data_IF_540904455912
#
_entry.id   IF_540904455912
#
_cell.length_a   1.000
_cell.length_b   1.000
_cell.length_c   1.000
_cell.angle_alpha   90.00
_cell.angle_beta   90.00
_cell.angle_gamma   90.00
#
_symmetry.space_group_name_H-M   'P 1'
#
loop_
_entity.id
_entity.type
_entity.pdbx_description
1 polymer ?
#
# COMPACT_ATOMS: atom_id res chain seq x y z
N UNK A 1 17.37 18.36 -14.42
CA UNK A 1 16.85 17.66 -15.35
C UNK A 1 16.70 15.77 -14.95
N UNK A 2 15.73 15.48 -14.54
CA UNK A 2 15.61 14.25 -13.85
C UNK A 2 16.68 12.83 -14.97
N UNK A 3 16.93 12.35 -14.65
CA UNK A 3 18.06 10.79 -14.92
C UNK A 3 16.94 9.76 -15.52
N UNK A 4 16.67 10.04 -17.29
CA UNK A 4 15.47 9.03 -17.78
C UNK A 4 16.12 7.68 -17.07
N UNK A 5 15.23 6.80 -17.19
CA UNK A 5 14.91 5.71 -15.90
C UNK A 5 15.46 4.58 -17.55
N UNK A 6 16.14 3.06 -16.89
CA UNK A 6 16.54 2.22 -18.18
C UNK A 6 14.94 2.11 -18.73
N UNK A 7 14.25 2.09 -18.15
CA UNK A 7 12.79 1.51 -18.82
C UNK A 7 11.82 2.80 -19.50
N UNK A 8 12.19 3.96 -19.13
CA UNK A 8 11.41 5.12 -19.86
C UNK A 8 12.57 4.78 -21.40
N UNK A 9 13.90 4.50 -21.19
CA UNK A 9 14.56 4.72 -22.02
C UNK A 9 14.20 3.51 -23.47
N UNK A 10 13.77 2.46 -22.73
CA UNK A 10 13.52 0.97 -23.65
C UNK A 10 12.52 1.26 -24.18
N UNK A 11 11.37 2.17 -23.17
CA UNK A 11 10.12 2.12 -24.05
C UNK A 11 9.93 3.39 -25.41
N UNK A 12 10.76 4.53 -25.17
CA UNK A 12 11.09 5.77 -26.14
C UNK A 12 11.61 4.89 -27.54
N UNK A 13 12.28 4.36 -27.21
CA UNK A 13 13.12 3.42 -28.76
C UNK A 13 12.68 2.40 -29.05
N UNK A 14 11.24 2.15 -28.25
CA UNK A 14 10.02 1.03 -28.85
C UNK A 14 8.93 2.33 -29.60
N UNK A 15 8.64 3.12 -29.18
CA UNK A 15 7.63 4.01 -30.08
C UNK A 15 8.72 4.86 -31.30
N UNK A 16 9.89 5.39 -30.72
CA UNK A 16 10.86 6.11 -32.10
C UNK A 16 10.65 5.13 -33.41
N UNK A 17 10.78 3.40 -33.27
CA UNK A 17 10.95 2.35 -34.47
C UNK A 17 9.71 1.91 -34.68
N UNK A 18 8.80 2.50 -34.32
CA UNK A 18 7.27 1.58 -34.48
C UNK A 18 6.31 2.29 -34.77
N UNK A 19 5.50 2.28 -35.36
CA UNK A 19 3.97 2.78 -35.95
C UNK A 19 3.07 3.13 -34.80
N UNK A 20 3.52 2.92 -33.33
CA UNK A 20 2.35 2.36 -32.52
C UNK A 20 1.98 3.81 -32.12
N UNK A 21 1.82 5.12 -32.27
CA UNK A 21 1.35 6.04 -32.03
C UNK A 21 -0.02 6.43 -33.22
N UNK A 22 0.54 6.01 -34.41
CA UNK A 22 -0.04 6.53 -35.18
C UNK A 22 -1.24 5.29 -35.42
N UNK A 23 -0.93 4.12 -34.60
CA UNK A 23 -1.80 3.06 -34.64
C UNK A 23 -2.89 3.26 -33.56
N UNK A 24 -2.23 3.58 -32.26
CA UNK A 24 -3.46 4.62 -31.39
C UNK A 24 -3.80 5.45 -31.28
N UNK A 25 -3.40 6.18 -32.41
CA UNK A 25 -4.46 7.84 -33.12
C UNK A 25 -5.48 7.19 -33.56
N UNK A 26 -5.54 6.18 -34.58
CA UNK A 26 -6.35 6.08 -35.37
C UNK A 26 -7.90 4.96 -34.96
N UNK A 27 -6.99 3.88 -34.23
CA UNK A 27 -7.86 2.77 -33.62
C UNK A 27 -8.21 2.75 -32.16
N UNK A 28 -7.32 3.96 -31.40
CA UNK A 28 -7.27 3.86 -29.86
C UNK A 28 -6.36 2.64 -29.14
N UNK A 29 -5.74 1.96 -30.37
CA UNK A 29 -5.24 0.49 -29.74
C UNK A 29 -4.24 0.14 -30.31
N UNK A 30 -3.58 -0.34 -30.67
CA UNK A 30 -2.54 -1.44 -30.74
C UNK A 30 -1.87 -2.74 -30.69
N UNK A 31 -1.29 -3.88 -31.13
CA UNK A 31 -0.41 -4.75 -31.02
C UNK A 31 0.95 -4.56 -31.13
N UNK A 32 1.64 -5.19 -29.88
CA UNK A 32 3.15 -4.85 -30.00
C UNK A 32 3.55 -7.15 -29.39
N UNK A 33 4.34 -7.34 -30.05
CA UNK A 33 5.19 -8.78 -29.88
C UNK A 33 6.38 -8.70 -28.91
N UNK A 34 6.43 -9.32 -27.95
CA UNK A 34 7.34 -9.73 -26.92
C UNK A 34 8.88 -9.71 -28.06
N UNK A 35 9.10 -10.21 -29.39
CA UNK A 35 9.96 -10.09 -29.93
C UNK A 35 10.54 -9.07 -30.23
N UNK A 36 9.34 -7.67 -30.96
CA UNK A 36 9.47 -6.27 -30.94
C UNK A 36 10.02 -5.14 -30.06
N UNK A 37 9.56 -5.35 -28.77
CA UNK A 37 9.47 -5.08 -27.50
C UNK A 37 11.33 -5.27 -27.36
N UNK A 38 11.38 -6.79 -27.42
CA UNK A 38 12.95 -6.85 -27.43
C UNK A 38 13.88 -6.54 -28.40
N UNK A 39 13.91 -6.69 -29.63
CA UNK A 39 14.76 -5.90 -30.57
C UNK A 39 14.24 -4.57 -30.37
N UNK A 40 13.24 -4.06 -30.35
CA UNK A 40 13.87 -2.19 -30.15
C UNK A 40 14.07 -1.79 -28.96
N UNK A 41 13.47 -2.12 -28.06
CA UNK A 41 13.71 -2.11 -26.56
C UNK A 41 14.86 -2.16 -25.72
N UNK A 42 15.41 -2.78 -26.41
CA UNK A 42 16.57 -3.56 -26.12
C UNK A 42 16.68 -4.28 -24.45
N UNK A 43 15.77 -5.30 -23.86
CA UNK A 43 15.37 -4.96 -22.57
C UNK A 43 14.02 -6.58 -22.68
N UNK A 44 14.08 -7.34 -21.56
CA UNK A 44 13.17 -8.09 -21.64
C UNK A 44 12.18 -7.80 -21.10
N UNK A 45 11.00 -8.23 -22.73
CA UNK A 45 9.67 -7.82 -22.55
C UNK A 45 8.93 -7.54 -21.32
N UNK A 46 9.07 -9.03 -20.68
CA UNK A 46 8.30 -9.01 -19.40
C UNK A 46 8.43 -7.79 -18.27
N UNK A 47 9.89 -7.55 -18.11
CA UNK A 47 10.32 -6.54 -17.33
C UNK A 47 9.79 -4.91 -18.31
N UNK A 48 9.62 -5.22 -19.47
CA UNK A 48 9.25 -3.60 -20.03
C UNK A 48 7.00 -3.60 -19.61
N UNK A 49 6.76 -4.55 -19.53
CA UNK A 49 5.48 -4.59 -19.49
C UNK A 49 5.00 -4.93 -18.16
N UNK A 50 5.78 -4.92 -17.01
CA UNK A 50 5.29 -4.64 -15.24
C UNK A 50 5.38 -3.34 -15.44
N UNK A 51 3.93 -2.82 -15.46
CA UNK A 51 3.54 -1.54 -14.56
C UNK A 51 2.22 -1.93 -13.83
N UNK A 52 2.90 -2.28 -12.34
CA UNK A 52 2.03 -3.27 -11.74
C UNK A 52 1.20 -1.82 -10.72
N UNK A 53 1.78 -0.13 -11.02
CA UNK A 53 0.97 0.30 -10.43
C UNK A 53 1.47 2.12 -11.36
N UNK A 54 0.43 2.80 -11.07
CA UNK A 54 0.28 4.43 -11.70
C UNK A 54 2.05 4.68 -12.11
N UNK A 55 2.97 4.53 -10.57
CA UNK A 55 4.17 5.08 -10.49
C UNK A 55 5.05 4.48 -11.70
N UNK A 56 4.66 3.60 -11.76
CA UNK A 56 6.08 2.42 -12.31
C UNK A 56 5.50 2.37 -14.26
N UNK A 57 4.54 3.46 -14.48
CA UNK A 57 4.62 3.28 -15.86
C UNK A 57 5.65 4.48 -16.50
N UNK A 58 6.49 4.39 -17.69
CA UNK A 58 7.39 4.70 -18.16
C UNK A 58 6.59 6.11 -19.04
N UNK A 59 7.73 7.30 -18.83
CA UNK A 59 7.52 8.45 -19.59
C UNK A 59 6.06 8.49 -20.66
N UNK A 60 6.42 8.11 -21.51
CA UNK A 60 5.59 7.62 -22.58
C UNK A 60 4.34 7.67 -22.20
N UNK A 61 4.22 6.39 -21.70
CA UNK A 61 2.85 5.82 -21.39
C UNK A 61 2.38 6.82 -20.56
N UNK A 62 2.93 7.69 -19.59
CA UNK A 62 2.35 8.62 -18.78
C UNK A 62 1.93 10.03 -19.88
N UNK A 63 2.70 10.21 -20.53
CA UNK A 63 2.27 11.34 -21.51
C UNK A 63 1.57 11.20 -22.66
N UNK A 64 1.28 9.85 -23.14
CA UNK A 64 0.41 9.92 -24.08
C UNK A 64 -1.22 9.05 -23.55
N UNK A 65 -1.57 8.64 -21.99
CA UNK A 65 -2.16 7.99 -21.34
C UNK A 65 -2.41 6.34 -21.41
N UNK A 66 -1.13 6.15 -21.65
CA UNK A 66 -1.24 4.52 -22.43
C UNK A 66 -1.33 3.52 -20.97
N UNK A 67 -1.68 2.28 -21.51
CA UNK A 67 -1.67 1.37 -20.30
C UNK A 67 -1.66 0.13 -21.47
N UNK A 68 -0.75 -1.12 -21.13
CA UNK A 68 -0.78 -2.36 -21.40
C UNK A 68 -0.68 -3.90 -20.97
N UNK A 69 -1.73 -4.67 -22.15
CA UNK A 69 -2.06 -5.94 -21.60
C UNK A 69 -1.27 -7.23 -21.71
N UNK A 70 -1.00 -8.21 -21.51
CA UNK A 70 -0.88 -9.88 -21.66
C UNK A 70 -1.97 -9.73 -22.96
N UNK A 71 -2.07 -10.62 -23.78
CA UNK A 71 -3.27 -10.90 -25.30
C UNK A 71 -3.14 -12.19 -25.13
N UNK A 72 -1.72 -12.91 -25.37
CA UNK A 72 -1.19 -13.44 -26.10
C UNK A 72 0.23 -14.08 -25.45
N UNK A 73 0.62 -15.73 -25.62
CA UNK A 73 2.06 -15.65 -25.28
C UNK A 73 3.03 -14.81 -26.31
N UNK A 74 3.60 -14.13 -25.87
CA UNK A 74 4.50 -13.09 -26.46
C UNK A 74 3.61 -12.02 -27.17
N UNK A 75 2.44 -11.56 -26.85
CA UNK A 75 2.01 -10.48 -27.25
C UNK A 75 1.29 -9.87 -26.17
N UNK A 76 1.10 -8.45 -26.77
CA UNK A 76 0.59 -7.19 -25.88
C UNK A 76 -0.20 -6.67 -26.76
N UNK A 77 -1.39 -5.60 -26.25
CA UNK A 77 -2.56 -4.69 -26.25
C UNK A 77 -1.55 -3.40 -26.03
N UNK A 78 -1.51 -2.26 -26.40
CA UNK A 78 -1.57 -1.07 -25.82
C UNK A 78 -2.66 -0.48 -26.33
N UNK A 79 -3.09 0.33 -25.53
CA UNK A 79 -4.65 1.22 -25.80
C UNK A 79 -4.66 2.36 -24.51
N UNK A 80 -5.36 3.29 -24.95
CA UNK A 80 -5.56 4.55 -24.45
C UNK A 80 -6.54 4.41 -23.56
N UNK A 81 -5.71 4.96 -22.23
CA UNK A 81 -6.10 5.09 -20.79
C UNK A 81 -6.85 6.34 -20.03
N UNK A 82 -7.78 6.89 -21.12
CA UNK A 82 -7.44 8.60 -20.13
C UNK A 82 -7.61 8.71 -19.08
N UNK A 83 -8.63 7.92 -18.22
CA UNK A 83 -9.50 7.93 -16.98
C UNK A 83 -8.39 7.23 -16.03
N UNK A 84 -7.15 6.44 -16.18
CA UNK A 84 -6.23 5.79 -15.53
C UNK A 84 -7.26 4.59 -15.27
N UNK A 85 -8.15 4.14 -15.56
CA UNK A 85 -8.98 3.09 -15.02
C UNK A 85 -8.39 1.42 -14.84
N UNK A 86 -7.21 1.43 -15.97
CA UNK A 86 -6.18 0.03 -15.32
C UNK A 86 -5.43 -0.03 -14.49
N UNK A 87 -5.94 0.96 -13.04
CA UNK A 87 -5.38 1.25 -11.87
C UNK A 87 -6.30 1.96 -10.55
N UNK A 88 -6.51 0.77 -9.90
CA UNK A 88 -7.48 1.01 -8.75
C UNK A 88 -6.86 2.13 -7.86
N UNK A 89 -7.35 3.21 -7.08
CA UNK A 89 -6.51 3.73 -6.21
C UNK A 89 -7.41 3.18 -4.37
N UNK A 90 -6.18 2.88 -3.92
CA UNK A 90 -6.81 2.02 -2.78
C UNK A 90 -6.55 3.33 -1.44
N UNK A 91 -5.63 4.40 -1.65
CA UNK A 91 -5.77 5.27 -0.60
C UNK A 91 -6.96 6.28 0.27
N UNK A 92 -7.79 6.49 -1.13
CA UNK A 92 -8.63 6.84 -0.67
C UNK A 92 -10.21 6.09 -0.25
N UNK A 93 -10.02 4.64 -0.44
CA UNK A 93 -11.07 3.71 0.13
C UNK A 93 -10.48 3.52 1.34
N UNK A 94 -8.84 2.91 1.94
CA UNK A 94 -8.89 2.58 3.15
C UNK A 94 -8.25 3.88 4.11
N UNK A 95 -7.95 4.99 4.06
CA UNK A 95 -8.11 6.11 4.85
C UNK A 95 -9.77 6.01 5.97
N UNK A 96 -10.63 6.14 4.90
CA UNK A 96 -12.23 6.68 6.10
C UNK A 96 -12.67 4.81 6.35
N UNK A 97 -11.72 3.97 6.09
CA UNK A 97 -12.19 2.40 7.04
C UNK A 97 -12.39 2.61 8.32
N UNK A 98 -13.23 2.34 9.25
CA UNK A 98 -13.56 2.08 10.39
C UNK A 98 -12.61 0.21 10.65
N UNK A 99 -12.12 0.64 11.83
CA UNK A 99 -11.23 -1.02 11.89
C UNK A 99 -12.06 -1.37 13.06
N UNK A 100 -12.53 -2.54 13.23
CA UNK A 100 -13.33 -3.26 13.48
C UNK A 100 -12.70 -4.26 14.50
N UNK A 101 -12.64 -4.74 15.84
CA UNK A 101 -12.08 -5.72 16.21
C UNK A 101 -12.61 -6.88 16.41
N UNK A 102 -12.15 -7.76 15.45
CA UNK A 102 -12.49 -9.25 15.40
C UNK A 102 -12.02 -10.39 16.02
N UNK A 103 -13.09 -10.83 17.14
CA UNK A 103 -12.54 -12.20 18.07
C UNK A 103 -12.70 -13.04 17.57
N UNK A 104 -11.63 -13.99 17.10
CA UNK A 104 -12.03 -15.33 16.53
C UNK A 104 -12.40 -16.54 17.56
N UNK A 105 -12.94 -17.68 16.78
CA UNK A 105 -13.72 -18.76 17.52
C UNK A 105 -12.54 -19.78 18.05
N UNK A 106 -11.14 -19.64 17.75
CA UNK A 106 -10.13 -20.50 17.88
C UNK A 106 -9.46 -19.79 19.12
N UNK A 107 -8.33 -20.42 19.24
CA UNK A 107 -7.43 -20.29 20.39
C UNK A 107 -6.11 -20.31 19.43
N UNK A 108 -5.62 -18.87 18.74
CA UNK A 108 -4.95 -18.96 18.02
C UNK A 108 -3.55 -18.79 18.20
N UNK A 109 -3.01 -18.37 19.86
CA UNK A 109 -1.91 -19.21 20.55
C UNK A 109 -1.44 -20.29 20.96
N UNK A 110 -2.70 -20.95 20.37
CA UNK A 110 -2.70 -22.64 20.80
C UNK A 110 -2.25 -23.15 19.73
N UNK A 111 -1.94 -22.55 18.47
CA UNK A 111 -0.68 -23.07 17.31
C UNK A 111 0.81 -22.69 16.98
N UNK A 112 1.85 -23.75 17.66
CA UNK A 112 2.89 -23.45 17.11
C UNK A 112 3.33 -22.79 15.78
N UNK A 113 2.92 -23.21 15.13
CA UNK A 113 3.66 -23.13 14.02
C UNK A 113 2.83 -21.85 13.07
N UNK A 114 2.10 -20.99 13.87
CA UNK A 114 1.39 -19.71 13.90
C UNK A 114 2.78 -18.48 14.15
N UNK A 115 3.18 -17.68 13.11
CA UNK A 115 4.28 -17.04 13.30
C UNK A 115 3.91 -16.24 14.69
N UNK A 116 4.48 -15.76 15.72
CA UNK A 116 4.62 -15.35 16.93
C UNK A 116 4.79 -13.29 16.82
N UNK A 117 5.45 -12.83 15.51
CA UNK A 117 5.30 -11.86 15.33
C UNK A 117 4.35 -11.50 14.26
N UNK A 118 3.90 -10.40 13.91
CA UNK A 118 2.57 -9.76 12.92
C UNK A 118 3.38 -9.33 11.58
N UNK A 119 3.99 -10.41 11.04
CA UNK A 119 5.70 -9.94 9.85
C UNK A 119 4.95 -11.39 8.91
N UNK A 120 3.65 -11.38 8.47
CA UNK A 120 3.18 -12.05 7.21
C UNK A 120 3.48 -11.63 6.21
N UNK A 121 4.00 -12.68 5.52
CA UNK A 121 4.09 -13.00 4.06
C UNK A 121 2.70 -12.86 3.59
N UNK A 122 2.16 -12.43 2.29
CA UNK A 122 1.16 -12.54 1.30
C UNK A 122 -0.04 -13.77 1.55
N UNK A 123 0.96 -15.04 1.06
CA UNK A 123 0.14 -16.28 1.70
C UNK A 123 -0.01 -16.58 3.43
N UNK A 124 0.88 -15.93 4.44
CA UNK A 124 0.58 -16.25 5.63
C UNK A 124 -0.45 -15.67 6.03
N UNK A 125 -0.55 -13.96 5.64
CA UNK A 125 -1.70 -13.04 5.74
C UNK A 125 -3.00 -14.11 5.35
N UNK A 126 -3.40 -14.69 4.23
CA UNK A 126 -4.57 -15.17 3.93
C UNK A 126 -4.41 -16.19 4.15
N UNK A 127 -3.87 -17.47 5.07
CA UNK A 127 -3.59 -18.51 5.56
C UNK A 127 -4.22 -18.27 6.71
N UNK A 128 -3.76 -16.80 7.68
CA UNK A 128 -4.39 -16.78 9.27
C UNK A 128 -5.81 -15.77 9.27
N UNK A 129 -5.57 -15.28 7.92
CA UNK A 129 -7.59 -14.78 7.64
C UNK A 129 -8.68 -15.87 7.76
N UNK A 130 -7.72 -16.74 7.42
CA UNK A 130 -8.97 -18.39 7.00
C UNK A 130 -8.76 -19.10 8.37
N UNK A 131 -7.80 -19.60 9.01
CA UNK A 131 -7.96 -20.51 10.15
C UNK A 131 -8.48 -19.25 11.57
N UNK A 132 -8.43 -18.22 11.47
CA UNK A 132 -9.27 -17.68 12.29
C UNK A 132 -10.49 -17.53 11.92
N UNK A 133 -11.18 -17.63 10.85
CA UNK A 133 -12.26 -17.71 10.69
C UNK A 133 -12.73 -16.29 10.33
N UNK A 134 -11.85 -15.06 9.99
CA UNK A 134 -11.99 -14.06 9.73
C UNK A 134 -12.93 -14.37 8.34
N UNK A 135 -12.38 -14.82 7.62
CA UNK A 135 -12.67 -14.77 6.02
C UNK A 135 -14.19 -15.81 5.97
N UNK A 136 -14.03 -16.34 6.24
CA UNK A 136 -15.63 -17.14 6.79
C UNK A 136 -16.12 -15.86 7.44
N UNK A 137 -16.27 -14.96 8.33
CA UNK A 137 -17.51 -13.95 8.88
C UNK A 137 -16.98 -12.79 7.48
N UNK A 138 -16.50 -12.21 7.13
CA UNK A 138 -15.92 -11.12 5.75
C UNK A 138 -17.11 -12.17 4.92
N UNK A 139 -16.95 -13.12 4.18
CA UNK A 139 -17.38 -13.74 3.44
C UNK A 139 -18.82 -14.15 3.69
N UNK A 140 -19.20 -14.31 4.88
CA UNK A 140 -20.84 -14.45 5.24
C UNK A 140 -20.65 -16.28 4.50
N UNK A 141 -19.88 -17.01 4.63
CA UNK A 141 -19.92 -18.26 4.51
C UNK A 141 -19.48 -19.71 5.62
N UNK A 142 -20.45 -20.49 5.64
CA UNK A 142 -19.94 -21.06 7.13
C UNK A 142 -18.89 -22.18 6.32
N UNK A 143 -19.13 -22.65 4.81
CA UNK A 143 -18.43 -24.20 4.48
C UNK A 143 -17.79 -22.98 3.24
N UNK A 144 -15.83 -23.06 3.66
CA UNK A 144 -15.22 -22.21 2.86
C UNK A 144 -14.05 -23.28 2.48
N UNK A 145 -13.61 -23.77 1.29
CA UNK A 145 -13.11 -24.57 1.20
C UNK A 145 -11.91 -24.05 0.48
N UNK A 146 -10.59 -24.00 0.44
CA UNK A 146 -9.61 -24.13 -0.68
C UNK A 146 -9.22 -25.22 -1.71
N UNK A 147 -9.47 -24.53 -2.81
CA UNK A 147 -9.70 -25.10 -4.10
C UNK A 147 -8.35 -24.69 -5.40
N UNK A 148 -8.37 -23.24 -4.95
CA UNK A 148 -7.48 -22.98 -6.24
C UNK A 148 -5.87 -22.25 -5.62
N UNK A 149 -5.00 -22.50 -6.02
CA UNK A 149 -3.61 -21.15 -5.68
C UNK A 149 -2.78 -21.76 -6.83
N UNK A 150 -1.63 -20.12 -6.90
CA UNK A 150 -0.81 -20.16 -7.92
C UNK A 150 -0.64 -20.06 -9.33
N UNK A 151 0.00 -20.33 -10.12
CA UNK A 151 -0.25 -19.82 -11.48
C UNK A 151 -0.33 -20.93 -12.25
N UNK A 152 -1.54 -20.26 -13.38
CA UNK A 152 -2.27 -21.34 -14.33
C UNK A 152 -2.09 -20.21 -16.22
N UNK A 153 -2.06 -21.02 -16.98
CA UNK A 153 -2.16 -20.65 -18.14
C UNK A 153 -3.68 -20.49 -18.65
N UNK A 154 -4.29 -19.22 -18.89
CA UNK A 154 -5.51 -19.05 -19.33
C UNK A 154 -5.81 -19.91 -20.36
N UNK A 155 -7.41 -20.12 -20.35
CA UNK A 155 -8.06 -20.46 -21.76
C UNK A 155 -8.24 -19.18 -22.57
N UNK A 156 -9.53 -19.51 -23.14
CA UNK A 156 -9.73 -18.12 -23.88
C UNK A 156 -11.10 -17.22 -23.06
N UNK A 157 -10.68 -16.41 -23.23
CA UNK A 157 -11.69 -15.03 -22.43
C UNK A 157 -11.37 -13.82 -23.53
N UNK A 158 -12.73 -13.15 -23.55
CA UNK A 158 -12.53 -11.51 -24.04
C UNK A 158 -13.21 -10.21 -23.10
N UNK A 159 -12.66 -9.23 -23.62
CA UNK A 159 -13.46 -7.92 -23.05
C UNK A 159 -12.85 -6.74 -23.73
N UNK A 160 -13.72 -5.74 -23.38
CA UNK A 160 -14.17 -4.85 -23.88
C UNK A 160 -12.94 -3.61 -23.64
N UNK A 161 -12.44 -3.08 -24.97
CA UNK A 161 -11.37 -1.88 -24.40
C UNK A 161 -12.44 0.20 -23.18
N UNK A 162 -12.18 0.16 -22.54
CA UNK A 162 -13.19 1.41 -21.72
C UNK A 162 -13.17 2.13 -23.29
N UNK A 163 -12.28 3.13 -23.76
CA UNK A 163 -12.65 4.26 -25.03
C UNK A 163 -12.85 4.14 -25.89
N UNK A 164 -12.12 2.80 -26.90
CA UNK A 164 -12.34 2.13 -28.24
C UNK A 164 -13.10 1.04 -28.21
N UNK A 165 -14.06 1.17 -27.09
CA UNK A 165 -15.22 -0.13 -27.20
C UNK A 165 -14.73 -1.46 -28.11
N UNK A 166 -13.66 -2.03 -28.37
CA UNK A 166 -13.00 -3.03 -29.48
C UNK A 166 -12.90 -4.06 -28.09
N UNK A 167 -13.29 -5.60 -28.62
CA UNK A 167 -13.45 -6.47 -28.33
C UNK A 167 -12.08 -7.09 -27.97
N UNK A 168 -11.30 -7.44 -27.05
CA UNK A 168 -10.12 -7.78 -26.91
C UNK A 168 -9.95 -9.47 -26.73
N UNK A 169 -9.51 -10.34 -27.51
CA UNK A 169 -9.32 -11.67 -27.23
C UNK A 169 -8.14 -11.95 -26.07
N UNK A 170 -8.24 -12.68 -25.25
CA UNK A 170 -7.06 -13.21 -24.32
C UNK A 170 -7.22 -15.08 -24.30
N UNK A 171 -5.91 -15.35 -25.23
CA UNK A 171 -5.27 -16.59 -25.07
C UNK A 171 -4.07 -17.36 -24.42
N UNK A 172 -3.91 -18.27 -23.43
CA UNK A 172 -2.61 -18.92 -23.07
C UNK A 172 -1.82 -17.67 -22.42
N UNK A 173 -2.33 -16.75 -21.90
CA UNK A 173 -1.11 -16.08 -20.98
C UNK A 173 -1.40 -16.60 -19.45
N UNK A 174 -0.39 -15.93 -19.17
CA UNK A 174 0.13 -16.51 -17.72
C UNK A 174 -0.89 -15.36 -16.60
N UNK A 175 -1.74 -15.92 -15.56
CA UNK A 175 -2.62 -15.77 -14.51
C UNK A 175 -2.05 -16.30 -13.50
N UNK A 176 -1.90 -15.64 -12.10
CA UNK A 176 -2.02 -16.08 -11.08
C UNK A 176 -2.87 -15.69 -9.81
N UNK A 177 -3.30 -16.45 -9.09
CA UNK A 177 -4.08 -16.14 -8.09
C UNK A 177 -3.53 -16.84 -6.90
N UNK A 178 -3.31 -15.74 -5.74
CA UNK A 178 -2.38 -16.02 -4.61
C UNK A 178 -3.58 -17.09 -3.95
N UNK A 179 -4.84 -16.88 -3.76
CA UNK A 179 -5.81 -18.01 -3.73
C UNK A 179 -7.30 -18.00 -3.93
N UNK A 180 -7.93 -19.54 -3.71
CA UNK A 180 -9.13 -19.34 -4.55
C UNK A 180 -9.92 -20.05 -3.67
N UNK A 181 -10.49 -19.75 -2.94
CA UNK A 181 -11.72 -20.71 -1.90
C UNK A 181 -13.23 -20.65 -2.75
N UNK A 182 -13.76 -21.89 -2.18
CA UNK A 182 -15.18 -21.94 -2.81
C UNK A 182 -15.92 -22.65 -1.96
N UNK A 183 -17.26 -22.30 -2.03
CA UNK A 183 -18.44 -22.14 -1.28
C UNK A 183 -19.52 -23.36 -2.06
N UNK A 184 -20.61 -23.69 -1.46
CA UNK A 184 -21.17 -24.09 -2.36
C UNK A 184 -22.09 -23.59 -3.66
N UNK A 185 -21.79 -21.83 -3.58
CA UNK A 185 -22.65 -21.11 -4.82
C UNK A 185 -21.64 -20.26 -5.39
N UNK A 186 -20.05 -20.20 -4.22
CA UNK A 186 -19.16 -19.05 -5.20
C UNK A 186 -17.75 -19.51 -4.78
N UNK A 187 -17.09 -18.66 -5.65
CA UNK A 187 -15.73 -19.01 -6.17
C UNK A 187 -15.42 -17.35 -5.70
N UNK A 188 -14.33 -17.46 -4.55
CA UNK A 188 -14.09 -16.02 -4.19
C UNK A 188 -12.60 -15.92 -4.80
N UNK A 189 -12.04 -15.18 -5.63
CA UNK A 189 -10.75 -15.14 -5.68
C UNK A 189 -9.66 -14.11 -5.06
N UNK A 190 -8.66 -14.32 -4.23
CA UNK A 190 -7.80 -13.71 -3.36
C UNK A 190 -6.54 -13.44 -3.54
N UNK A 191 -6.83 -11.84 -4.17
CA UNK A 191 -5.06 -11.18 -4.27
C UNK A 191 -4.80 -10.56 -2.98
N UNK A 192 -3.86 -11.23 -2.36
CA UNK A 192 -3.02 -9.92 -1.44
C UNK A 192 -2.06 -9.25 -1.45
N UNK A 193 -1.96 -8.35 -0.43
CA UNK A 193 -0.77 -7.42 -0.59
C UNK A 193 0.07 -7.51 0.83
N UNK A 194 0.79 -6.92 0.73
CA UNK A 194 1.70 -6.62 2.38
C UNK A 194 2.14 -5.34 2.27
N UNK A 195 1.88 -4.90 3.30
CA UNK A 195 1.79 -3.10 3.70
C UNK A 195 1.08 -2.70 2.53
N UNK A 196 0.88 -1.46 3.11
CA UNK A 196 -0.43 -0.39 2.19
C UNK A 196 0.02 -0.37 0.45
N UNK A 197 -0.39 -0.07 -0.26
CA UNK A 197 -0.20 0.77 -2.00
C UNK A 197 -0.91 1.84 -2.03
N UNK A 198 -1.06 2.66 -2.64
CA UNK A 198 -1.59 3.66 -3.28
C UNK A 198 -2.51 3.24 -4.41
N UNK A 199 -1.94 2.20 -5.22
CA UNK A 199 -2.95 1.81 -6.31
C UNK A 199 -2.39 0.50 -6.38
N UNK A 200 -3.01 -0.49 -7.15
CA UNK A 200 -2.58 -1.29 -8.04
C UNK A 200 -3.01 -1.79 -9.29
N UNK A 201 -2.43 -2.35 -10.10
CA UNK A 201 -2.96 -2.69 -11.69
C UNK A 201 -4.16 -3.64 -11.27
N UNK A 202 -5.77 -3.34 -12.12
CA UNK A 202 -6.71 -4.16 -11.82
C UNK A 202 -7.05 -5.65 -12.69
N UNK A 203 -5.73 -5.76 -13.67
CA UNK A 203 -5.89 -7.39 -14.15
C UNK A 203 -5.59 -8.07 -13.12
N UNK A 204 -5.00 -7.69 -12.03
CA UNK A 204 -4.59 -8.86 -10.99
C UNK A 204 -5.98 -9.51 -10.47
N UNK A 205 -7.16 -8.77 -10.57
CA UNK A 205 -8.66 -9.49 -10.13
C UNK A 205 -8.65 -9.87 -11.58
N UNK A 206 -8.84 -9.23 -12.41
CA UNK A 206 -9.66 -9.04 -13.73
C UNK A 206 -9.30 -10.19 -14.64
N UNK A 207 -8.10 -10.56 -14.76
CA UNK A 207 -7.92 -12.19 -15.48
C UNK A 207 -8.18 -12.98 -14.82
N UNK A 208 -7.94 -13.46 -13.60
CA UNK A 208 -8.76 -14.55 -12.94
C UNK A 208 -10.13 -14.67 -13.34
N UNK A 209 -10.75 -12.93 -12.31
CA UNK A 209 -12.26 -13.15 -12.46
C UNK A 209 -12.69 -13.69 -14.23
N UNK A 210 -12.46 -13.07 -15.42
CA UNK A 210 -12.71 -13.75 -16.06
C UNK A 210 -12.60 -15.11 -16.54
N UNK A 211 -11.36 -15.75 -16.63
CA UNK A 211 -10.92 -16.92 -16.64
C UNK A 211 -11.97 -17.96 -16.40
N UNK A 212 -12.21 -17.77 -14.79
CA UNK A 212 -13.02 -18.47 -14.11
C UNK A 212 -14.82 -18.51 -14.16
N UNK A 213 -15.32 -17.22 -14.91
CA UNK A 213 -16.49 -16.97 -15.35
C UNK A 213 -16.44 -17.67 -16.74
N UNK A 214 -16.47 -17.79 -17.26
CA UNK A 214 -16.28 -18.89 -18.35
C UNK A 214 -15.85 -20.35 -17.84
N UNK A 215 -14.80 -20.82 -16.88
CA UNK A 215 -15.06 -22.16 -16.72
C UNK A 215 -16.17 -22.76 -15.63
N UNK A 216 -16.65 -22.14 -15.21
CA UNK A 216 -17.94 -22.46 -13.89
C UNK A 216 -18.81 -21.58 -13.92
N UNK A 217 -20.30 -21.96 -13.58
CA UNK A 217 -21.34 -21.89 -13.09
C UNK A 217 -21.40 -21.00 -11.91
N UNK A 218 -20.66 -20.87 -10.97
CA UNK A 218 -20.82 -20.54 -9.65
C UNK A 218 -20.36 -18.91 -9.81
N UNK A 219 -20.81 -18.45 -8.99
CA UNK A 219 -20.98 -16.59 -9.11
C UNK A 219 -19.18 -16.31 -8.40
N UNK A 220 -18.23 -15.92 -9.65
CA UNK A 220 -17.00 -15.48 -9.19
C UNK A 220 -17.12 -14.64 -8.62
N UNK A 221 -15.85 -14.32 -7.36
CA UNK A 221 -16.42 -12.88 -6.21
C UNK A 221 -14.86 -12.91 -5.98
N UNK A 222 -14.13 -11.45 -6.83
CA UNK A 222 -12.70 -11.09 -5.99
C UNK A 222 -12.49 -10.37 -5.19
N UNK A 223 -11.86 -10.39 -4.47
CA UNK A 223 -11.22 -9.62 -3.08
C UNK A 223 -10.08 -9.31 -3.24
N UNK A 224 -9.46 -8.13 -3.26
CA UNK A 224 -8.26 -7.43 -2.40
C UNK A 224 -7.70 -7.28 -0.95
N UNK A 225 -6.96 -8.40 -0.59
CA UNK A 225 -7.26 -8.48 0.83
C UNK A 225 -5.56 -7.35 1.19
N UNK A 226 -5.38 -6.56 2.31
CA UNK A 226 -4.57 -5.89 2.25
C UNK A 226 -3.86 -5.95 3.93
N UNK A 227 -2.86 -7.04 4.17
CA UNK A 227 -2.20 -6.81 5.21
C UNK A 227 -1.21 -5.97 5.64
N UNK A 228 -1.48 -5.14 6.96
CA UNK A 228 -0.38 -4.03 6.91
C UNK A 228 -0.67 -3.78 8.74
N UNK A 229 0.29 -3.57 9.21
CA UNK A 229 0.51 -3.24 10.28
C UNK A 229 -0.66 -4.04 11.31
N UNK A 230 -0.64 -5.17 11.22
CA UNK A 230 -1.79 -6.10 12.00
C UNK A 230 -2.88 -5.87 11.45
N UNK A 231 -3.38 -5.09 10.20
CA UNK A 231 -4.98 -4.86 10.16
C UNK A 231 -5.03 -5.42 8.77
N UNK A 232 -6.36 -6.31 8.68
CA UNK A 232 -6.60 -7.05 7.52
C UNK A 232 -7.75 -5.98 6.36
N UNK A 233 -7.65 -5.41 5.69
CA UNK A 233 -8.34 -5.09 5.13
C UNK A 233 -8.73 -5.71 3.94
N UNK A 234 -10.11 -6.19 4.08
CA UNK A 234 -11.03 -6.45 2.91
C UNK A 234 -11.81 -5.66 2.13
N UNK A 235 -11.63 -5.63 0.22
CA UNK A 235 -12.26 -5.63 -0.44
C UNK A 235 -12.76 -6.35 -1.37
N UNK A 236 -14.18 -6.31 -1.32
CA UNK A 236 -15.00 -7.65 -1.94
C UNK A 236 -15.58 -6.65 -3.68
N UNK A 237 -15.10 -7.17 -4.49
CA UNK A 237 -15.47 -5.98 -5.96
C UNK A 237 -16.66 -6.85 -6.65
N UNK A 238 -17.26 -6.25 -7.49
CA UNK A 238 -18.10 -6.58 -8.82
C UNK A 238 -17.44 -5.69 -9.98
N UNK A 239 -16.68 -6.98 -11.18
CA UNK A 239 -16.38 -6.22 -12.30
C UNK A 239 -17.47 -6.57 -13.22
N UNK A 240 -17.86 -5.75 -14.25
CA UNK A 240 -17.48 -5.65 -15.82
C UNK A 240 -16.86 -6.57 -16.53
N UNK A 241 -17.69 -7.08 -17.81
CA UNK A 241 -16.63 -7.16 -19.27
C UNK A 241 -15.91 -6.06 -20.03
N UNK A 242 -16.15 -5.08 -19.65
CA UNK A 242 -15.20 -3.64 -19.77
C UNK A 242 -14.23 -3.13 -18.60
N UNK A 243 -13.62 -3.41 -19.40
CA UNK A 243 -11.90 -3.10 -18.50
C UNK A 243 -12.29 -1.88 -18.03
N UNK A 244 -11.65 -1.86 -16.69
CA UNK A 244 -11.60 -0.26 -15.66
C UNK A 244 -12.87 -0.28 -14.82
N UNK A 245 -13.99 -1.44 -15.27
CA UNK A 245 -15.20 -1.03 -14.77
C UNK A 245 -15.54 -1.75 -13.44
N UNK A 246 -14.89 -1.88 -12.53
CA UNK A 246 -15.62 -2.63 -10.64
C UNK A 246 -15.55 -1.13 -9.82
N UNK A 247 -16.39 -2.20 -9.21
CA UNK A 247 -17.09 -1.20 -7.78
C UNK A 247 -16.68 -2.00 -6.91
N UNK A 248 -16.44 -1.53 -5.41
CA UNK A 248 -16.43 -2.38 -4.65
C UNK A 248 -18.26 -2.35 -3.73
N UNK A 249 -18.55 -3.93 -3.43
CA UNK A 249 -19.77 -4.03 -3.02
C UNK A 249 -19.63 -4.19 -1.25
N UNK A 250 -18.57 -4.93 -0.81
CA UNK A 250 -18.53 -4.80 0.56
C UNK A 250 -16.67 -4.76 0.67
N UNK A 251 -16.43 -3.72 1.77
CA UNK A 251 -15.22 -3.54 2.64
C UNK A 251 -15.29 -3.55 4.13
N UNK A 252 -14.09 -4.22 4.55
CA UNK A 252 -13.76 -3.97 6.33
C UNK A 252 -12.41 -3.81 6.39
N UNK A 253 -12.08 -3.42 7.78
CA UNK A 253 -10.99 -3.45 8.04
C UNK A 253 -11.05 -4.14 9.52
N UNK A 254 -9.76 -5.10 10.00
CA UNK A 254 -10.06 -5.89 11.15
C UNK A 254 -8.93 -6.03 12.13
N UNK A 255 -9.18 -5.83 13.00
CA UNK A 255 -7.91 -6.09 14.06
C UNK A 255 -8.19 -7.65 14.59
N UNK A 256 -7.32 -8.87 14.56
CA UNK A 256 -7.54 -9.99 15.00
C UNK A 256 -7.45 -10.05 16.55
N UNK A 257 -8.07 -10.20 17.06
CA UNK A 257 -7.55 -10.91 19.23
C UNK A 257 -7.41 -9.58 19.56
N UNK A 258 -7.48 -8.62 19.08
CA UNK A 258 -6.67 -7.30 19.40
C UNK A 258 -7.11 -5.96 19.16
N UNK A 259 -7.13 -5.16 19.72
CA UNK A 259 -7.60 -3.62 19.92
C UNK A 259 -7.35 -3.29 18.42
N UNK A 260 -8.37 -2.54 17.83
CA UNK A 260 -7.70 -1.57 16.81
C UNK A 260 -6.90 -0.09 16.85
N UNK A 261 -6.99 -0.09 17.98
CA UNK A 261 -6.46 0.93 19.10
C UNK A 261 -5.63 0.93 19.79
N UNK A 262 -4.87 1.67 20.26
CA UNK A 262 -4.22 1.42 21.32
C UNK A 262 -4.80 2.86 22.71
N UNK A 263 -5.30 1.96 24.15
CA UNK A 263 -5.43 2.92 24.87
C UNK A 263 -4.13 3.97 25.32
N UNK A 264 -4.35 5.10 25.14
CA UNK A 264 -2.66 5.90 25.69
C UNK A 264 -3.35 7.08 26.60
N UNK A 265 -2.37 7.24 27.64
CA UNK A 265 -2.95 8.31 28.28
C UNK A 265 -2.15 9.59 28.42
N UNK A 266 -2.11 10.84 27.31
CA UNK A 266 -1.63 11.48 26.92
C UNK A 266 -0.83 12.54 28.15
N UNK A 267 -1.41 12.67 28.83
CA UNK A 267 -1.24 13.43 29.78
C UNK A 267 -0.38 12.62 30.55
N UNK A 268 -0.25 11.20 30.86
CA UNK A 268 0.60 10.78 31.68
C UNK A 268 2.03 10.60 31.38
N UNK A 269 2.02 10.10 29.88
CA UNK A 269 3.45 10.28 29.28
C UNK A 269 3.94 11.38 29.10
N UNK A 270 2.90 12.36 28.98
CA UNK A 270 3.64 13.80 28.30
C UNK A 270 4.38 14.07 30.20
N UNK A 271 3.85 13.64 31.27
CA UNK A 271 4.74 14.01 32.36
C UNK A 271 5.29 13.19 32.70
N UNK A 272 5.67 11.70 32.59
CA UNK A 272 6.88 10.86 32.73
C UNK A 272 7.99 10.65 32.00
N UNK A 273 7.57 11.01 30.40
CA UNK A 273 8.52 10.90 29.49
C UNK A 273 9.68 12.07 29.36
N UNK A 274 10.62 12.35 29.35
CA UNK A 274 11.22 13.40 29.16
C UNK A 274 11.76 13.82 27.54
N UNK A 275 11.60 14.98 27.58
CA UNK A 275 12.06 15.18 25.75
C UNK A 275 13.38 15.57 25.84
N UNK A 276 13.28 15.38 24.46
CA UNK A 276 14.84 15.38 24.30
C UNK A 276 15.25 16.86 23.84
N UNK A 277 17.23 16.69 24.39
CA UNK A 277 17.67 18.03 24.38
C UNK A 277 17.15 18.78 23.02
N UNK A 278 17.61 18.21 21.84
CA UNK A 278 17.15 18.80 20.44
C UNK A 278 16.49 18.01 19.45
N UNK A 279 15.64 18.61 18.44
CA UNK A 279 15.56 17.81 17.37
C UNK A 279 16.96 16.91 16.86
N UNK A 280 16.91 15.70 16.55
CA UNK A 280 17.98 15.08 16.18
C UNK A 280 18.64 15.60 14.94
N UNK A 281 19.86 15.45 14.30
CA UNK A 281 20.81 16.22 13.55
C UNK A 281 20.53 14.78 12.01
N UNK A 282 19.10 14.65 12.46
CA UNK A 282 19.01 13.51 10.49
C UNK A 282 18.13 15.18 10.39
N UNK A 283 17.54 14.19 9.04
CA UNK A 283 16.88 15.13 7.70
C UNK A 283 15.38 14.79 8.21
N UNK A 284 14.61 16.00 8.97
CA UNK A 284 13.39 16.14 9.34
C UNK A 284 12.37 15.39 8.72
N UNK A 285 11.62 14.73 9.22
CA UNK A 285 10.45 13.65 8.18
C UNK A 285 9.59 14.04 6.82
N UNK A 286 9.82 13.73 6.16
CA UNK A 286 8.47 13.88 4.90
C UNK A 286 7.96 12.66 3.52
N UNK A 287 8.36 11.55 5.08
CA UNK A 287 7.22 10.32 4.67
C UNK A 287 5.89 10.39 5.41
N UNK A 288 4.82 10.67 4.66
CA UNK A 288 3.40 11.17 5.25
C UNK A 288 2.66 9.71 5.94
N UNK A 289 3.23 8.97 5.42
CA UNK A 289 2.50 7.65 5.74
C UNK A 289 2.98 7.00 7.02
N UNK A 290 3.00 6.82 8.17
CA UNK A 290 3.43 6.60 8.99
C UNK A 290 2.97 4.80 9.16
N UNK A 291 2.09 4.21 8.46
CA UNK A 291 2.20 2.67 8.42
C UNK A 291 3.33 2.29 7.83
N UNK A 292 3.80 2.91 6.25
CA UNK A 292 4.89 2.62 5.62
C UNK A 292 6.23 2.68 6.46
N UNK A 293 6.49 3.87 7.44
CA UNK A 293 7.37 4.06 7.92
C UNK A 293 7.62 2.87 9.13
N UNK A 294 6.70 2.10 9.76
CA UNK A 294 6.55 0.91 10.29
C UNK A 294 6.71 -0.39 9.65
N UNK A 295 6.18 -0.29 8.19
CA UNK A 295 6.46 -1.15 7.86
C UNK A 295 8.30 -1.43 6.85
N UNK A 296 8.74 -0.31 7.12
CA UNK A 296 9.42 0.05 6.67
C UNK A 296 11.06 -0.97 7.76
N UNK A 297 10.68 -0.63 8.89
CA UNK A 297 11.19 -1.04 10.15
C UNK A 297 11.25 -2.76 10.16
N UNK A 298 10.00 -3.25 9.75
CA UNK A 298 9.86 -4.57 10.06
C UNK A 298 10.40 -5.13 8.53
N UNK A 299 10.80 -4.68 7.09
CA UNK A 299 11.51 -4.92 6.36
C UNK A 299 12.85 -5.08 6.10
N UNK A 300 13.66 -4.18 7.06
CA UNK A 300 15.03 -4.31 7.16
C UNK A 300 15.20 -5.01 8.34
N UNK A 301 14.10 -5.16 9.48
CA UNK A 301 14.78 -6.84 10.04
C UNK A 301 14.54 -7.97 9.43
N UNK A 302 13.72 -7.76 8.35
CA UNK A 302 13.65 -9.19 7.71
C UNK A 302 15.11 -9.25 6.57
N UNK A 303 15.68 -8.30 6.35
CA UNK A 303 17.21 -8.59 4.85
C UNK A 303 17.03 -7.53 4.53
N UNK A 304 15.98 -6.60 3.87
CA UNK A 304 16.50 -5.62 3.40
C UNK A 304 17.23 -4.81 3.92
N UNK A 305 18.51 -3.88 2.75
CA UNK A 305 19.32 -3.02 4.18
C UNK A 305 19.30 -2.02 3.17
N UNK A 306 18.43 -1.69 1.68
CA UNK A 306 19.08 -0.66 0.93
C UNK A 306 17.36 0.06 0.33
N UNK A 307 18.11 1.31 0.32
CA UNK A 307 16.24 2.21 -0.05
C UNK A 307 16.12 1.84 -1.17
N UNK A 308 17.10 1.10 -2.36
CA UNK A 308 16.80 0.58 -3.88
C UNK A 308 15.44 -0.54 -3.66
N UNK A 309 15.81 -1.57 -2.17
CA UNK A 309 15.20 -2.73 -1.89
C UNK A 309 13.93 -2.20 -1.42
N UNK A 310 13.86 -0.88 -0.56
CA UNK A 310 12.53 -0.41 -0.12
C UNK A 310 11.56 0.26 -1.28
N UNK A 311 12.44 0.93 -2.15
CA UNK A 311 11.67 1.32 -3.19
C UNK A 311 10.88 0.63 -4.26
N UNK A 312 11.97 -0.76 -4.80
CA UNK A 312 11.34 -1.81 -5.32
C UNK A 312 9.94 -2.53 -4.71
N UNK A 313 9.96 -2.58 -2.94
CA UNK A 313 9.12 -3.24 -2.42
C UNK A 313 7.65 -2.58 -2.40
N UNK A 314 7.76 -1.16 -2.18
CA UNK A 314 6.55 0.02 -2.54
C UNK A 314 6.31 -0.10 -3.68
N UNK A 315 7.16 -0.25 -4.79
CA UNK A 315 7.11 0.34 -6.28
C UNK A 315 7.42 1.52 -6.12
N UNK A 316 8.13 2.58 -5.28
CA UNK A 316 8.38 3.41 -5.21
C UNK A 316 9.43 4.20 -6.52
N UNK A 317 9.60 5.86 -6.18
CA UNK A 317 11.09 5.99 -7.00
C UNK A 317 11.69 5.79 -5.47
N UNK A 318 13.05 5.92 -5.83
CA UNK A 318 14.37 5.62 -4.96
C UNK A 318 14.64 6.81 -3.99
N UNK A 319 14.34 8.13 -4.41
CA UNK A 319 14.00 9.28 -3.46
C UNK A 319 12.61 9.14 -2.47
N UNK A 320 11.34 8.68 -2.85
CA UNK A 320 10.73 8.40 -1.85
C UNK A 320 11.60 6.99 -0.75
N UNK A 321 11.76 6.32 -0.96
CA UNK A 321 12.71 4.98 -0.12
C UNK A 321 13.51 6.12 0.74
N UNK A 322 14.12 6.62 0.05
CA UNK A 322 15.29 7.42 1.58
C UNK A 322 14.43 8.45 2.46
N UNK A 323 13.23 8.67 1.98
CA UNK A 323 12.33 9.44 2.85
C UNK A 323 11.43 8.77 4.33
N UNK A 324 11.21 7.25 3.92
CA UNK A 324 11.11 6.60 4.60
C UNK A 324 11.83 6.14 5.62
N UNK A 325 13.12 5.52 5.20
CA UNK A 325 13.89 5.18 6.03
C UNK A 325 14.39 6.02 6.71
N UNK A 326 14.37 7.37 6.43
CA UNK A 326 15.55 8.65 7.17
C UNK A 326 13.98 8.70 8.25
N UNK A 327 12.89 8.88 7.93
CA UNK A 327 11.30 9.02 8.94
C UNK A 327 11.70 7.67 9.86
N UNK A 328 12.31 6.58 9.95
CA UNK A 328 11.96 5.58 10.79
C UNK A 328 13.59 5.78 11.70
N UNK A 329 14.85 6.26 11.24
CA UNK A 329 15.91 6.81 11.94
C UNK A 329 15.58 7.98 12.83
N UNK A 330 14.88 9.03 12.20
CA UNK A 330 13.97 10.06 13.20
C UNK A 330 13.66 9.52 14.08
N UNK A 331 12.52 8.48 14.32
CA UNK A 331 12.10 8.11 15.37
C UNK A 331 13.02 7.11 15.96
N UNK A 332 14.13 6.53 15.62
CA UNK A 332 15.18 5.85 16.74
C UNK A 332 15.11 4.66 16.22
N UNK A 333 14.24 4.05 15.27
CA UNK A 333 14.12 2.14 15.36
C UNK A 333 15.15 2.08 14.08
N UNK A 334 15.31 2.93 13.53
CA UNK A 334 16.99 2.44 12.47
C UNK A 334 18.20 3.70 12.91
N UNK A 335 19.22 3.39 12.30
CA UNK A 335 20.25 3.91 12.49
C UNK A 335 20.94 3.93 10.73
N UNK A 336 21.59 5.22 10.16
CA UNK A 336 22.22 4.88 9.51
C UNK A 336 23.85 5.40 9.54
N UNK A 337 24.85 4.24 8.92
CA UNK A 337 25.69 4.16 8.88
C UNK A 337 26.34 4.59 7.35
N UNK A 338 26.61 5.66 6.61
CA UNK A 338 26.98 6.11 5.49
C UNK A 338 25.61 5.91 4.54
N UNK A 339 25.70 4.90 3.94
CA UNK A 339 24.54 4.60 2.25
C UNK A 339 23.53 3.29 2.99
N UNK A 340 23.82 2.77 4.34
CA UNK A 340 23.17 1.52 4.84
C UNK A 340 22.28 1.93 5.94
N UNK A 341 21.31 1.37 6.11
CA UNK A 341 20.46 1.49 7.24
C UNK A 341 20.63 0.16 7.98
N UNK A 342 20.48 0.33 9.38
CA UNK A 342 20.36 -1.10 10.03
C UNK A 342 19.23 -1.06 10.93
N UNK A 343 19.05 -2.01 11.70
CA UNK A 343 18.04 -1.88 12.96
C UNK A 343 18.58 -1.56 14.12
N UNK A 344 18.31 -0.77 14.72
CA UNK A 344 18.30 -0.27 16.35
C UNK A 344 18.40 -1.47 17.25
N UNK A 345 18.00 -1.57 18.58
CA UNK A 345 18.00 -2.08 19.26
C UNK A 345 16.34 -1.68 20.09
N UNK A 346 15.95 -0.42 19.98
CA UNK A 346 14.51 -0.22 19.90
C UNK A 346 13.71 -0.93 18.63
N UNK A 347 14.34 -0.86 17.86
CA UNK A 347 13.58 -0.80 16.74
C UNK A 347 13.53 -3.08 16.48
N UNK A 348 14.81 -3.22 17.46
CA UNK A 348 14.72 -4.92 17.40
C UNK A 348 13.37 -5.05 17.88
N UNK A 349 12.91 -4.79 18.86
CA UNK A 349 12.04 -4.86 20.13
C UNK A 349 10.89 -4.51 19.69
N UNK A 350 10.80 -3.56 18.78
CA UNK A 350 9.35 -3.04 18.04
C UNK A 350 9.24 -4.03 17.41
N UNK A 351 10.26 -4.64 16.16
CA UNK A 351 9.37 -5.55 15.35
C UNK A 351 9.48 -6.95 16.22
N UNK A 352 10.04 -7.50 17.21
CA UNK A 352 9.80 -8.33 17.72
C UNK A 352 8.51 -8.36 19.51
N UNK A 353 8.06 -6.98 19.06
CA UNK A 353 6.93 -7.27 20.15
C UNK A 353 5.32 -7.02 19.01
N UNK A 354 4.32 -8.59 19.46
CA UNK A 354 3.36 -8.80 19.18
C UNK A 354 2.37 -7.93 18.52
N UNK A 355 1.61 -6.69 20.02
CA UNK A 355 0.71 -6.56 20.18
C UNK A 355 1.13 -5.47 19.34
N UNK A 356 0.45 -4.87 18.46
CA UNK A 356 0.26 -3.60 17.86
C UNK A 356 -0.09 -2.08 18.77
N UNK A 357 -0.80 -2.31 19.48
CA UNK A 357 -0.72 -1.90 20.57
C UNK A 357 -0.23 -1.08 21.38
N UNK A 358 0.71 -2.21 21.78
CA UNK A 358 2.37 -2.21 22.10
C UNK A 358 2.92 -0.80 21.60
N UNK A 359 3.07 -1.61 19.71
CA UNK A 359 3.97 -1.16 19.15
C UNK A 359 3.50 0.41 18.63
N UNK A 360 2.25 0.53 18.68
CA UNK A 360 1.80 2.11 19.06
C UNK A 360 1.91 2.75 19.65
N UNK A 361 1.96 2.14 21.06
CA UNK A 361 2.08 3.18 22.25
C UNK A 361 4.04 3.38 21.96
N UNK A 362 4.87 2.69 21.95
CA UNK A 362 6.58 3.00 21.26
C UNK A 362 5.99 4.02 19.74
N UNK A 363 5.40 3.79 19.50
CA UNK A 363 5.66 5.32 18.24
C UNK A 363 5.22 6.91 19.06
N UNK A 364 4.10 6.45 19.95
CA UNK A 364 3.75 7.80 20.65
C UNK A 364 4.97 7.97 21.54
N UNK A 365 5.53 7.31 21.86
CA UNK A 365 6.52 7.34 23.30
C UNK A 365 7.71 8.67 22.13
N UNK A 366 8.08 7.65 21.37
CA UNK A 366 9.01 8.16 20.08
C UNK A 366 8.89 10.09 19.76
N UNK A 367 7.34 10.11 19.11
CA UNK A 367 7.12 11.15 18.82
C UNK A 367 7.34 12.49 19.89
N UNK A 368 6.46 11.84 21.21
CA UNK A 368 6.44 12.69 22.62
C UNK A 368 8.19 12.84 22.76
N UNK A 369 8.77 12.16 22.71
CA UNK A 369 10.00 12.73 23.27
C UNK A 369 10.74 13.75 22.02
N UNK A 370 10.20 13.55 20.85
CA UNK A 370 10.91 15.46 19.90
C UNK A 370 10.19 16.38 20.37
N UNK A 371 11.04 17.69 20.47
CA UNK A 371 10.63 18.72 21.04
C UNK A 371 9.57 19.50 20.19
N UNK A 372 8.94 19.56 18.89
CA UNK A 372 8.35 19.96 18.00
C UNK A 372 7.30 18.92 17.96
N UNK A 373 6.96 17.74 17.80
CA UNK A 373 5.55 17.04 18.34
C UNK A 373 5.76 16.92 20.10
N UNK A 374 6.57 17.40 20.78
CA UNK A 374 6.12 17.22 22.00
C UNK A 374 5.52 18.54 22.89
N UNK A 375 5.84 19.86 22.14
CA UNK A 375 5.24 20.96 22.24
C UNK A 375 3.92 20.70 21.31
N UNK A 376 3.55 20.33 20.25
CA UNK A 376 2.11 20.30 20.02
C UNK A 376 1.16 19.36 20.39
N UNK A 377 1.65 17.97 21.59
CA UNK A 377 1.01 17.15 21.87
C UNK A 377 0.27 17.64 23.43
N UNK A 378 1.25 18.56 23.94
CA UNK A 378 1.07 19.24 25.08
C UNK A 378 -0.02 20.59 24.83
N UNK A 379 -0.42 21.40 24.17
CA UNK A 379 -1.21 22.32 23.20
C UNK A 379 -2.16 21.34 23.14
N UNK A 380 -2.18 20.46 22.93
CA UNK A 380 -3.57 19.20 22.48
C UNK A 380 -4.24 18.36 23.58
N UNK A 381 -3.21 18.03 24.81
CA UNK A 381 -3.44 17.08 25.66
C UNK A 381 -3.37 17.42 26.63
N UNK A 382 -2.87 18.63 27.31
CA UNK A 382 -2.05 19.33 28.78
C UNK A 382 -2.94 20.57 28.79
N UNK A 383 -3.39 21.10 28.05
CA UNK A 383 -4.34 22.70 28.45
C UNK A 383 -5.32 22.54 29.08
N UNK A 384 -5.88 23.44 29.98
CA UNK A 384 -7.01 23.65 31.01
C UNK A 384 -7.21 25.05 30.46
N UNK A 385 -6.48 25.36 29.19
CA UNK A 385 -6.99 27.03 28.37
C UNK A 385 -8.07 27.13 27.89
N UNK A 386 -9.09 27.76 28.59
CA UNK A 386 -10.64 28.37 28.08
C UNK A 386 -10.31 28.29 26.33
N UNK A 387 -9.49 28.79 25.74
CA UNK A 387 -9.80 29.69 24.67
C UNK A 387 -9.09 28.64 23.38
N UNK A 388 -8.56 27.21 23.73
CA UNK A 388 -8.38 26.49 22.54
C UNK A 388 -9.16 25.46 22.70
N UNK A 389 -10.49 25.52 22.93
CA UNK A 389 -11.81 24.59 22.40
C UNK A 389 -11.90 24.40 20.95
N UNK A 390 -11.09 24.78 20.15
CA UNK A 390 -10.69 24.34 18.55
C UNK A 390 -10.37 22.54 18.61
N UNK A 391 -9.89 22.39 20.10
CA UNK A 391 -9.19 20.63 19.59
C UNK A 391 -9.99 19.43 20.56
N UNK A 392 -11.14 19.80 22.00
CA UNK A 392 -11.69 19.07 22.45
C UNK A 392 -13.06 18.49 21.76
N UNK A 393 -13.77 19.46 20.94
CA UNK A 393 -14.63 19.04 19.84
C UNK A 393 -14.24 18.70 19.02
N UNK A 394 -13.70 17.25 18.97
CA UNK A 394 -13.38 16.54 17.44
C UNK A 394 -12.42 17.34 16.66
N UNK A 395 -11.33 16.74 17.05
CA UNK A 395 -9.80 17.05 16.03
C UNK A 395 -10.57 16.00 14.84
N UNK A 396 -10.90 16.57 13.98
CA UNK A 396 -10.30 15.79 12.97
C UNK A 396 -8.86 16.34 12.46
N UNK A 397 -7.69 15.61 12.16
CA UNK A 397 -6.24 15.76 11.59
C UNK A 397 -6.27 16.49 10.50
N UNK A 398 -7.62 17.23 9.96
CA UNK A 398 -7.63 18.27 8.78
C UNK A 398 -7.93 19.88 9.49
N UNK A 399 -7.94 19.65 10.54
CA UNK A 399 -8.12 21.44 11.52
C UNK A 399 -6.99 21.41 12.13
N UNK A 400 -6.09 20.95 11.44
CA UNK A 400 -4.59 21.17 12.29
C UNK A 400 -4.04 22.24 11.21
N UNK A 401 -3.45 23.81 12.01
CA UNK A 401 -3.59 24.63 11.15
C UNK A 401 -1.83 24.30 10.39
N UNK A 402 -1.14 24.27 9.20
CA UNK A 402 -0.57 24.01 8.69
C UNK A 402 0.74 24.92 8.81
N UNK A 403 0.38 26.44 8.85
CA UNK A 403 1.29 27.63 9.18
C UNK A 403 1.59 27.34 10.89
N UNK A 404 0.94 27.48 11.77
CA UNK A 404 1.26 26.84 12.99
C UNK A 404 2.27 26.15 12.99
N UNK A 405 1.85 24.72 12.65
CA UNK A 405 2.41 23.17 12.58
C UNK A 405 4.15 24.04 12.13
N UNK A 406 4.68 24.74 10.79
CA UNK A 406 5.48 24.87 10.33
C UNK A 406 6.45 26.16 11.24
N UNK A 407 5.68 27.10 12.02
CA UNK A 407 6.42 27.82 12.66
C UNK A 407 6.68 26.96 14.10
N UNK A 408 5.80 26.03 14.48
CA UNK A 408 6.74 25.23 15.79
C UNK A 408 7.69 24.61 15.18
N UNK A 409 8.04 24.07 14.28
CA UNK A 409 9.44 23.51 13.57
C UNK A 409 10.33 24.45 12.88
N UNK A 410 10.32 25.45 12.91
CA UNK A 410 11.05 26.44 13.04
C UNK A 410 11.77 26.93 14.47
N UNK A 411 10.72 26.81 14.90
CA UNK A 411 11.50 27.04 16.60
C UNK A 411 12.49 25.89 17.42
N UNK A 412 12.09 25.10 16.65
CA UNK A 412 12.95 23.68 17.29
C UNK A 412 13.87 23.46 16.20
N UNK A 413 14.03 24.09 14.91
CA UNK A 413 14.91 23.84 14.00
C UNK A 413 15.44 24.67 13.11
N UNK A 414 16.79 25.05 12.37
CA UNK A 414 17.36 25.35 11.42
C UNK A 414 16.38 25.24 10.01
N UNK A 415 15.45 25.25 10.05
CA UNK A 415 14.80 25.32 8.59
C UNK A 415 13.94 26.27 7.89
N UNK A 416 14.16 26.60 6.75
CA UNK A 416 13.89 27.69 6.20
C UNK A 416 11.81 27.62 6.03
N UNK A 417 11.35 28.50 6.05
CA UNK A 417 9.75 28.61 6.32
C UNK A 417 9.29 27.91 5.23
N UNK A 418 9.61 28.24 3.94
CA UNK A 418 8.92 27.22 2.76
C UNK A 418 9.40 25.75 3.09
N UNK A 419 10.84 25.31 3.86
CA UNK A 419 11.26 23.91 4.13
C UNK A 419 10.46 23.37 5.21
N UNK A 420 10.04 24.56 5.96
CA UNK A 420 9.25 23.93 7.59
C UNK A 420 7.64 23.56 7.02
N UNK A 421 7.13 24.64 6.28
CA UNK A 421 5.99 24.47 5.98
C UNK A 421 5.45 23.50 4.87
N UNK A 422 6.53 23.17 3.81
CA UNK A 422 6.49 21.55 3.61
C UNK A 422 6.12 20.26 4.46
N UNK A 423 7.14 20.31 5.36
CA UNK A 423 7.21 18.71 6.76
C UNK A 423 6.18 19.23 7.85
N UNK A 424 5.54 20.30 7.91
CA UNK A 424 4.18 20.61 8.54
C UNK A 424 3.23 19.48 7.97
N UNK A 425 3.26 19.38 6.69
CA UNK A 425 2.01 18.08 6.15
C UNK A 425 2.72 16.92 6.55
N UNK A 426 3.58 16.80 6.93
CA UNK A 426 4.21 15.41 7.19
C UNK A 426 3.66 15.16 9.07
N UNK A 427 4.19 16.26 9.86
CA UNK A 427 3.92 16.13 10.83
C UNK A 427 2.21 16.38 11.10
N UNK A 428 1.46 16.73 10.48
CA UNK A 428 0.32 16.60 10.22
C UNK A 428 -0.59 15.31 10.00
N UNK A 429 0.40 14.48 9.05
CA UNK A 429 -0.47 13.54 8.42
C UNK A 429 -0.11 12.72 10.17
N UNK A 430 1.05 12.88 10.26
CA UNK A 430 1.67 11.86 11.39
C UNK A 430 0.17 11.98 12.97
N UNK A 431 0.52 13.04 13.34
CA UNK A 431 -0.56 13.24 14.56
C UNK A 431 -2.03 12.82 14.27
N UNK A 432 -2.38 13.12 12.60
CA UNK A 432 -3.55 12.30 12.30
C UNK A 432 -3.38 10.83 12.50
N UNK A 433 -2.19 9.98 12.20
CA UNK A 433 -2.55 8.92 12.44
C UNK A 433 -2.56 8.27 13.97
N UNK A 434 -1.73 9.25 14.49
CA UNK A 434 -2.04 8.99 16.00
C UNK A 434 -3.07 9.29 16.69
N UNK A 435 -4.12 10.31 16.23
CA UNK A 435 -5.39 10.37 16.66
C UNK A 435 -6.50 9.34 16.13
N UNK A 436 -6.02 9.01 14.61
CA UNK A 436 -6.94 7.45 14.13
C UNK A 436 -6.48 6.11 15.10
N UNK A 437 -5.40 6.25 15.67
CA UNK A 437 -5.12 5.20 16.18
C UNK A 437 -4.85 4.24 17.62
N UNK A 438 -5.14 5.21 18.33
CA UNK A 438 -5.21 5.93 19.83
C UNK A 438 -6.68 6.19 20.49
N UNK A 439 -7.22 5.70 21.59
CA UNK A 439 -8.15 5.94 22.72
C UNK A 439 -7.47 6.69 23.36
N UNK A 440 -8.04 7.86 24.12
CA UNK A 440 -7.26 8.64 24.75
C UNK A 440 -7.95 9.95 25.34
#
# INVERSE_FOLDING_TARGET
>A
MSKQSKHDRAWQQVFERTSLLSQLETTGYAYISAHELKTFGQREPRLMAKQDTLHSRPAIFRQHQLAILPVENGQYVIFRDRAHKSYFNLTSVLDDMPKELYTSAHDLYSFDTYPSNQRLSESQAIDFSYVSLLLHTFLKEEQLHLTLRGRLRSGNFHFTLPDSQANINVSGVQIEVDSGYESHKKIYLIEAKVGKRDDFHIRQLFYPYLEWSQRSRKEIVPIFLIYSNAQYYLLQFRLSRIFGELTITKKACYSVNESPRAAISFSQLLHEIPVDESEPSIPYPQADDLDKVVDCVQLLAGGMHTKADIAEYFDFDERQGDYYLNAATYLGYLERTGREFTVTALGQHFTETRSRTERTESLVIQLIKKPTFRDVFQRMFTEETSHLRLFKDYVAANELDKYKLGRTIQAHTSLNEGTALRRALTMKAWIGWVLKNCEY
#
